data_IF_766278400074
#
_entry.id   IF_766278400074
#
_cell.length_a   1.000
_cell.length_b   1.000
_cell.length_c   1.000
_cell.angle_alpha   90.00
_cell.angle_beta   90.00
_cell.angle_gamma   90.00
#
_symmetry.space_group_name_H-M   'P 1'
#
loop_
_entity.id
_entity.type
_entity.pdbx_description
1 polymer ?
#
# COMPACT_ATOMS: atom_id res chain seq x y z
N UNK A 1 6.20 -0.64 -21.34
CA UNK A 1 6.55 0.69 -20.66
C UNK A 1 5.67 0.94 -19.02
N UNK A 2 6.90 0.18 -17.79
CA UNK A 2 6.84 0.52 -17.30
C UNK A 2 7.05 1.63 -16.45
N UNK A 3 6.34 2.48 -15.61
CA UNK A 3 6.50 4.07 -15.02
C UNK A 3 6.84 3.57 -13.64
N UNK A 4 7.58 2.33 -12.81
CA UNK A 4 8.10 2.32 -12.09
C UNK A 4 7.38 2.71 -10.63
N UNK A 5 6.39 3.46 -10.59
CA UNK A 5 6.13 4.49 -9.62
C UNK A 5 4.75 4.35 -9.79
N UNK A 6 3.54 4.25 -8.65
CA UNK A 6 2.52 4.99 -9.04
C UNK A 6 2.66 6.85 -8.93
N UNK A 7 3.21 7.68 -8.22
CA UNK A 7 3.35 8.50 -9.05
C UNK A 7 3.52 9.20 -10.38
N UNK A 8 4.63 7.88 -10.91
CA UNK A 8 5.24 8.03 -12.30
C UNK A 8 3.89 7.75 -13.38
N UNK A 9 3.20 7.11 -12.83
CA UNK A 9 1.95 6.45 -13.58
C UNK A 9 0.66 7.43 -13.71
N UNK A 10 0.66 8.07 -12.73
CA UNK A 10 -0.19 9.20 -12.72
C UNK A 10 0.24 10.38 -13.42
N UNK A 11 1.27 10.71 -13.36
CA UNK A 11 2.00 12.02 -14.60
C UNK A 11 2.14 11.19 -15.85
N UNK A 12 2.36 9.50 -16.62
CA UNK A 12 2.34 9.21 -17.69
C UNK A 12 0.58 9.68 -18.25
N UNK A 13 -0.64 9.28 -17.31
CA UNK A 13 -1.75 9.65 -17.70
C UNK A 13 -2.05 11.24 -17.93
N UNK A 14 -0.90 12.26 -16.92
CA UNK A 14 -1.79 13.39 -17.35
C UNK A 14 -0.68 14.01 -18.37
N UNK A 15 0.59 13.32 -19.07
CA UNK A 15 0.82 13.71 -19.99
C UNK A 15 0.07 13.19 -21.14
N UNK A 16 -0.61 12.41 -21.29
CA UNK A 16 -1.32 11.27 -22.09
C UNK A 16 -0.64 10.35 -23.13
N UNK A 17 0.18 9.85 -21.85
CA UNK A 17 0.99 8.93 -22.52
C UNK A 17 0.60 7.77 -22.29
N UNK A 18 -0.82 7.46 -21.81
CA UNK A 18 -1.27 6.28 -20.84
C UNK A 18 -2.80 7.09 -20.82
N UNK A 19 -3.18 5.96 -20.79
CA UNK A 19 -5.14 6.21 -20.93
C UNK A 19 -5.49 5.29 -19.55
N UNK A 20 -4.89 4.30 -18.84
CA UNK A 20 -5.50 3.88 -17.73
C UNK A 20 -4.64 3.61 -17.11
N UNK A 21 -3.88 3.97 -15.54
CA UNK A 21 -3.29 2.87 -14.47
C UNK A 21 -3.84 2.59 -13.19
N UNK A 22 -3.27 1.86 -12.56
CA UNK A 22 -3.49 1.25 -11.40
C UNK A 22 -2.92 2.01 -10.18
N UNK A 23 -3.31 2.58 -9.11
CA UNK A 23 -2.78 3.63 -7.98
C UNK A 23 -3.11 2.40 -7.25
N UNK A 24 -2.39 2.38 -5.83
CA UNK A 24 -3.11 1.64 -4.47
C UNK A 24 -3.61 3.37 -3.48
N UNK A 25 -4.64 2.49 -2.81
CA UNK A 25 -5.41 3.40 -2.58
C UNK A 25 -4.49 4.07 -1.20
N UNK A 26 -4.00 3.81 -0.69
CA UNK A 26 -2.59 4.77 0.30
C UNK A 26 -2.34 5.58 0.15
N UNK A 27 -1.83 5.30 -1.17
CA UNK A 27 -0.82 6.67 -2.23
C UNK A 27 -1.71 7.44 -2.73
N UNK A 28 -3.13 7.02 -3.51
CA UNK A 28 -3.70 7.84 -3.99
C UNK A 28 -4.49 8.96 -2.79
N UNK A 29 -4.77 8.41 -1.34
CA UNK A 29 -5.41 9.11 -0.63
C UNK A 29 -4.31 10.63 -0.04
N UNK A 30 -3.41 9.47 0.24
CA UNK A 30 -2.23 10.48 0.55
C UNK A 30 -1.76 11.89 -0.17
N UNK A 31 -2.08 11.72 -1.97
CA UNK A 31 -1.84 12.72 -2.89
C UNK A 31 -3.14 13.23 -2.70
N UNK A 32 -4.02 12.94 -2.42
CA UNK A 32 -5.33 13.65 -2.48
C UNK A 32 -5.19 14.97 -1.31
N UNK A 33 -4.73 14.44 0.23
CA UNK A 33 -4.83 15.31 1.36
C UNK A 33 -3.48 15.90 1.09
N UNK A 34 -2.33 15.73 0.53
CA UNK A 34 -0.91 16.59 0.50
C UNK A 34 -0.83 17.03 -0.50
N UNK A 35 -1.01 16.66 -1.87
CA UNK A 35 -0.70 16.87 -3.15
C UNK A 35 -2.05 16.75 -4.58
N UNK A 36 -3.07 17.11 -3.88
CA UNK A 36 -4.11 17.24 -4.68
C UNK A 36 -3.88 17.49 -6.12
N UNK A 37 -3.15 18.44 -6.71
CA UNK A 37 -2.76 18.76 -8.31
C UNK A 37 -2.09 17.58 -8.85
N UNK A 38 -1.85 16.44 -8.00
CA UNK A 38 -1.37 15.37 -8.73
C UNK A 38 -2.11 14.53 -8.92
N UNK A 39 -3.47 14.63 -8.65
CA UNK A 39 -4.44 13.95 -9.61
C UNK A 39 -5.90 14.89 -9.97
N UNK A 40 -5.29 15.90 -10.15
CA UNK A 40 -5.92 16.90 -11.10
C UNK A 40 -5.97 16.87 -12.65
N UNK A 41 -7.50 16.78 -12.94
CA UNK A 41 -7.81 15.95 -14.39
C UNK A 41 -8.05 14.58 -14.10
N UNK A 42 -7.38 13.63 -13.33
CA UNK A 42 -7.78 12.54 -13.22
C UNK A 42 -9.29 12.34 -13.04
N UNK A 43 -9.73 11.13 -13.00
CA UNK A 43 -10.90 10.32 -12.04
C UNK A 43 -10.60 9.37 -12.31
N UNK A 44 -11.40 8.44 -11.07
CA UNK A 44 -11.26 7.53 -10.14
C UNK A 44 -12.21 6.57 -10.72
N UNK A 45 -12.02 5.26 -11.80
CA UNK A 45 -12.78 5.03 -12.90
C UNK A 45 -13.55 3.16 -12.37
N UNK A 46 -12.91 2.97 -11.05
CA UNK A 46 -13.02 1.75 -10.57
C UNK A 46 -12.17 1.54 -8.88
N UNK A 47 -12.42 0.40 -8.55
CA UNK A 47 -11.91 0.09 -7.66
C UNK A 47 -11.60 -1.30 -6.76
N UNK A 48 -10.45 -2.01 -7.19
CA UNK A 48 -10.37 -3.46 -6.49
C UNK A 48 -10.78 -3.78 -5.34
N UNK A 49 -11.30 -5.09 -5.06
CA UNK A 49 -12.05 -5.61 -3.68
C UNK A 49 -10.40 -4.99 -2.44
N UNK A 50 -10.84 -4.93 -1.03
CA UNK A 50 -10.09 -4.76 0.09
C UNK A 50 -8.75 -5.97 -0.03
N UNK A 51 -7.93 -5.32 -0.26
CA UNK A 51 -6.50 -6.23 0.04
C UNK A 51 -6.16 -5.86 1.96
N UNK A 52 -5.42 -7.36 2.31
CA UNK A 52 -4.11 -6.83 3.60
C UNK A 52 -3.30 -5.49 3.05
N UNK A 53 -3.40 -4.89 4.47
CA UNK A 53 -2.53 -3.41 4.22
C UNK A 53 -0.99 -4.01 4.73
N UNK A 54 -0.40 -3.04 4.06
CA UNK A 54 1.45 -3.86 3.76
C UNK A 54 1.69 -4.02 4.93
N UNK A 55 2.55 -5.14 4.58
CA UNK A 55 3.35 -5.75 5.62
C UNK A 55 4.61 -4.86 6.11
N UNK A 56 5.07 -4.84 7.06
CA UNK A 56 6.31 -5.09 7.55
C UNK A 56 6.92 -5.95 8.01
N UNK A 57 8.20 -6.17 7.14
CA UNK A 57 8.84 -7.90 6.86
C UNK A 57 10.04 -7.85 7.84
N UNK A 58 10.85 -8.46 8.82
CA UNK A 58 11.98 -8.72 8.91
C UNK A 58 12.86 -9.75 8.50
N UNK A 59 13.83 -10.06 8.57
CA UNK A 59 14.49 -11.31 8.03
C UNK A 59 14.03 -12.62 8.68
N UNK A 60 13.83 -13.68 8.31
CA UNK A 60 13.49 -14.89 9.11
C UNK A 60 14.50 -15.45 10.04
N UNK A 61 15.64 -14.90 9.74
CA UNK A 61 16.65 -15.65 10.99
C UNK A 61 16.53 -14.37 12.18
N UNK A 62 15.86 -13.23 12.13
CA UNK A 62 15.63 -12.16 13.42
C UNK A 62 15.70 -12.88 14.53
N UNK A 63 16.29 -12.67 15.38
CA UNK A 63 16.39 -13.39 16.91
C UNK A 63 14.80 -12.53 17.30
N UNK A 64 13.92 -13.71 17.94
CA UNK A 64 12.67 -13.20 18.95
C UNK A 64 12.33 -11.92 19.89
N UNK A 65 13.87 -12.23 20.35
CA UNK A 65 14.21 -10.91 21.22
C UNK A 65 13.53 -9.60 20.24
N UNK A 66 14.26 -9.79 19.70
CA UNK A 66 14.17 -8.29 18.42
C UNK A 66 13.09 -8.58 18.31
N UNK A 67 12.32 -9.22 17.37
CA UNK A 67 10.98 -9.03 16.75
C UNK A 67 9.96 -8.61 18.35
N UNK A 68 10.25 -9.02 19.22
CA UNK A 68 9.27 -8.73 20.17
C UNK A 68 9.37 -7.08 20.51
N UNK A 69 11.02 -6.53 20.99
CA UNK A 69 11.24 -5.16 20.41
C UNK A 69 10.37 -3.97 19.81
N UNK A 70 10.55 -4.69 18.56
CA UNK A 70 10.11 -4.38 17.04
C UNK A 70 8.77 -3.60 16.83
N UNK A 71 8.19 -5.27 17.69
CA UNK A 71 6.34 -5.42 18.04
C UNK A 71 5.36 -4.10 18.95
N UNK A 72 6.80 -4.17 19.97
CA UNK A 72 6.28 -3.09 21.11
C UNK A 72 6.35 -1.90 20.72
N UNK A 73 7.47 -1.57 20.08
CA UNK A 73 7.64 -0.05 19.21
C UNK A 73 6.49 -0.16 18.42
N UNK A 74 6.18 -0.65 17.54
CA UNK A 74 5.01 -0.28 16.76
C UNK A 74 3.49 -0.42 17.24
N UNK A 75 3.30 -1.11 18.36
CA UNK A 75 2.34 -0.80 19.23
C UNK A 75 2.41 0.43 19.82
N UNK A 76 3.79 0.71 20.30
CA UNK A 76 3.57 2.12 21.05
C UNK A 76 3.16 3.32 20.54
N UNK A 77 3.72 3.38 18.69
CA UNK A 77 3.66 3.97 18.05
C UNK A 77 2.39 4.53 17.66
N UNK A 78 1.18 3.48 17.64
CA UNK A 78 0.59 3.49 17.05
C UNK A 78 -0.64 3.81 18.43
N UNK A 79 -0.68 3.72 19.59
CA UNK A 79 -1.19 3.71 20.67
C UNK A 79 -0.69 5.68 21.58
N UNK A 80 0.37 5.31 21.40
CA UNK A 80 0.34 6.89 22.46
C UNK A 80 0.16 7.92 21.55
N UNK A 81 -0.10 8.99 22.66
CA UNK A 81 -1.02 10.41 21.66
C UNK A 81 -0.20 11.39 21.34
N UNK A 82 1.45 11.51 21.91
CA UNK A 82 2.49 11.98 21.41
C UNK A 82 2.69 11.56 19.72
N UNK A 83 2.44 11.04 19.12
CA UNK A 83 2.71 10.10 18.05
C UNK A 83 0.89 10.40 17.24
N UNK A 84 0.06 10.63 17.78
CA UNK A 84 -0.95 10.67 17.06
C UNK A 84 -1.50 11.32 16.01
N UNK A 85 -0.53 12.70 15.82
CA UNK A 85 -0.62 13.35 14.88
C UNK A 85 -0.22 12.89 13.57
N UNK A 86 1.25 12.45 13.77
CA UNK A 86 2.31 11.58 12.80
C UNK A 86 1.26 10.42 12.02
N UNK A 87 0.31 9.54 13.20
CA UNK A 87 -0.05 8.35 12.51
C UNK A 87 -1.09 9.18 11.70
N UNK A 88 -2.00 10.14 12.04
CA UNK A 88 -3.04 10.67 11.55
C UNK A 88 -2.44 11.13 9.82
N UNK A 89 -1.49 12.18 10.07
CA UNK A 89 -1.05 12.88 8.68
C UNK A 89 -0.22 11.43 7.71
N UNK A 90 -0.24 10.20 7.87
CA UNK A 90 0.11 9.24 6.90
C UNK A 90 -0.81 7.60 7.25
N UNK A 91 -2.27 8.23 7.40
CA UNK A 91 -3.06 7.28 7.33
C UNK A 91 -2.96 6.21 8.30
N UNK A 92 -2.12 6.08 9.14
CA UNK A 92 -1.89 4.87 10.27
C UNK A 92 -3.02 5.03 11.47
N UNK A 93 -4.20 3.61 11.30
CA UNK A 93 -4.87 4.34 12.18
C UNK A 93 -4.76 2.87 13.42
N UNK A 94 -3.94 2.00 13.15
CA UNK A 94 -3.00 0.82 13.98
C UNK A 94 -2.31 0.09 13.35
N UNK A 95 -1.76 -0.73 14.56
CA UNK A 95 -0.70 -2.31 13.96
C UNK A 95 -1.61 -3.37 14.49
N UNK A 96 -1.35 -4.41 13.59
CA UNK A 96 -1.46 -6.21 14.38
C UNK A 96 -0.27 -6.91 13.87
N UNK A 97 -0.22 -7.67 14.39
CA UNK A 97 0.34 -9.06 14.15
C UNK A 97 -0.21 -10.28 13.19
N UNK A 98 0.61 -10.01 12.02
CA UNK A 98 0.15 -10.25 11.00
C UNK A 98 0.10 -11.85 10.68
N UNK A 99 -0.28 -13.23 10.38
CA UNK A 99 0.50 -14.12 10.02
C UNK A 99 0.37 -14.24 8.38
N UNK A 100 1.93 -15.12 8.05
CA UNK A 100 1.70 -15.08 6.09
C UNK A 100 0.50 -15.67 5.34
N UNK A 101 -0.55 -16.18 6.29
CA UNK A 101 -1.62 -16.74 5.68
C UNK A 101 -2.52 -15.94 5.78
N UNK A 102 -2.71 -14.76 6.63
CA UNK A 102 -3.65 -13.75 6.06
C UNK A 102 -3.27 -13.39 4.65
N UNK A 103 -2.26 -12.82 4.31
CA UNK A 103 -2.10 -12.23 2.63
C UNK A 103 -2.11 -13.63 1.79
N UNK A 104 -2.66 -14.81 1.76
CA UNK A 104 -3.11 -15.88 0.80
C UNK A 104 -4.15 -15.16 -0.01
N UNK A 105 -5.07 -14.46 -0.14
CA UNK A 105 -5.78 -13.75 -1.06
C UNK A 105 -5.36 -13.39 -1.80
N UNK A 106 -3.69 -12.58 -1.79
CA UNK A 106 -3.09 -12.17 -2.83
C UNK A 106 -2.34 -13.24 -3.97
N UNK A 107 -1.89 -14.06 -3.23
CA UNK A 107 -1.75 -15.42 -4.27
C UNK A 107 -2.93 -16.04 -4.88
N UNK A 108 -4.14 -15.82 -4.15
CA UNK A 108 -5.28 -16.43 -4.98
C UNK A 108 -5.35 -15.63 -6.34
N UNK A 109 -5.56 -14.17 -5.97
CA UNK A 109 -5.49 -13.18 -7.34
C UNK A 109 -4.54 -13.28 -8.44
N UNK A 110 -3.19 -13.67 -8.27
CA UNK A 110 -2.06 -13.50 -8.48
C UNK A 110 -2.17 -14.45 -9.54
N UNK A 111 -3.31 -15.99 -9.27
CA UNK A 111 -3.24 -17.27 -9.77
C UNK A 111 -4.13 -17.21 -10.51
N UNK A 112 -5.42 -16.41 -10.40
CA UNK A 112 -6.27 -15.95 -11.00
C UNK A 112 -6.26 -14.53 -12.11
N UNK A 113 -5.37 -13.88 -11.97
CA UNK A 113 -4.93 -13.60 -12.83
C UNK A 113 -3.84 -13.97 -14.24
N UNK A 114 -3.23 -14.66 -13.61
CA UNK A 114 -2.29 -15.89 -14.69
C UNK A 114 -3.56 -16.87 -15.40
N UNK A 115 -4.42 -17.30 -14.58
CA UNK A 115 -5.28 -18.17 -15.70
C UNK A 115 -6.12 -17.32 -16.68
N UNK A 116 -5.78 -16.24 -16.24
CA UNK A 116 -6.36 -14.85 -17.40
C UNK A 116 -6.01 -14.45 -18.14
N UNK A 117 -4.35 -15.03 -18.24
CA UNK A 117 -3.59 -15.03 -19.36
C UNK A 117 -2.57 -13.60 -18.93
N UNK A 118 -2.72 -13.01 -17.89
CA UNK A 118 -1.72 -11.88 -17.10
C UNK A 118 -0.88 -12.42 -16.34
N UNK A 119 0.32 -13.30 -17.19
CA UNK A 119 1.32 -14.01 -16.22
C UNK A 119 2.15 -13.19 -15.75
N UNK A 120 2.81 -12.13 -16.52
CA UNK A 120 3.89 -11.03 -16.32
C UNK A 120 3.18 -9.96 -16.26
N UNK A 121 3.60 -8.92 -15.15
CA UNK A 121 3.62 -6.79 -15.26
C UNK A 121 4.38 -6.60 -16.81
#
# INVERSE_FOLDING_TARGET
>A
MFSGSHRQSLRELQQENADIAAIDCVTYALLQRHQPQALAGLVAIGWSPAAPGLPLITAGATPAATLNSLREALQQLVSDDRYRSLCDALLICGYSDMSREAYAPLLAWRDEAAALGVSQL
#
